data_IF_457356866637
#
_entry.id   IF_457356866637
#
_cell.length_a   1.000
_cell.length_b   1.000
_cell.length_c   1.000
_cell.angle_alpha   90.00
_cell.angle_beta   90.00
_cell.angle_gamma   90.00
#
_symmetry.space_group_name_H-M   'P 1'
#
loop_
_entity.id
_entity.type
_entity.pdbx_description
1 polymer ?
#
# COMPACT_ATOMS: atom_id res chain seq x y z
N UNK A 1 1.04 -8.05 -24.78
CA UNK A 1 1.49 -8.04 -22.90
C UNK A 1 2.96 -8.10 -23.76
N UNK A 2 3.40 -7.28 -22.68
CA UNK A 2 5.06 -6.86 -22.32
C UNK A 2 6.19 -8.13 -22.02
N UNK A 3 7.05 -8.50 -23.49
CA UNK A 3 8.20 -8.98 -23.47
C UNK A 3 9.20 -8.45 -22.73
N UNK A 4 9.90 -8.63 -22.07
CA UNK A 4 11.18 -8.23 -21.40
C UNK A 4 12.43 -8.93 -22.06
N UNK A 5 13.56 -7.89 -22.22
CA UNK A 5 14.97 -8.93 -22.45
C UNK A 5 15.69 -9.43 -21.51
N UNK A 6 15.14 -8.68 -20.13
CA UNK A 6 16.10 -8.60 -19.13
C UNK A 6 15.39 -9.44 -17.80
N UNK A 7 15.74 -10.39 -17.23
CA UNK A 7 15.12 -11.54 -16.52
C UNK A 7 14.89 -10.35 -14.98
N UNK A 8 13.43 -10.45 -14.89
CA UNK A 8 12.57 -9.53 -14.04
C UNK A 8 12.78 -10.60 -12.82
N UNK A 9 13.57 -9.15 -11.21
CA UNK A 9 13.44 -9.93 -10.13
C UNK A 9 12.38 -9.83 -9.57
N UNK A 10 12.17 -10.55 -8.22
CA UNK A 10 11.44 -10.25 -7.11
C UNK A 10 12.00 -10.18 -5.89
N UNK A 11 11.72 -9.73 -5.35
CA UNK A 11 11.87 -9.05 -4.19
C UNK A 11 10.84 -9.71 -2.49
N UNK A 12 11.94 -9.82 -1.67
CA UNK A 12 10.60 -10.42 -0.27
C UNK A 12 10.38 -9.52 0.29
N UNK A 13 9.50 -8.40 0.84
CA UNK A 13 9.01 -7.15 1.62
C UNK A 13 7.96 -7.62 2.66
N UNK A 14 8.57 -8.36 3.88
CA UNK A 14 7.71 -9.15 4.95
C UNK A 14 7.30 -9.91 4.23
N UNK A 15 5.67 -10.58 4.31
CA UNK A 15 5.15 -11.89 4.02
C UNK A 15 4.52 -11.44 2.71
N UNK A 16 5.22 -10.97 1.61
CA UNK A 16 4.65 -10.14 0.35
C UNK A 16 6.02 -10.39 -0.47
N UNK A 17 5.68 -10.85 -2.20
CA UNK A 17 6.78 -10.56 -3.04
C UNK A 17 6.01 -9.44 -3.51
N UNK A 18 7.39 -8.74 -4.26
CA UNK A 18 7.30 -7.56 -5.22
C UNK A 18 7.97 -7.50 -6.31
N UNK A 19 7.44 -7.19 -7.49
CA UNK A 19 8.52 -7.58 -9.09
C UNK A 19 7.94 -8.88 -9.68
N UNK A 20 8.92 -9.21 -10.45
CA UNK A 20 8.76 -10.33 -11.11
C UNK A 20 8.26 -10.52 -12.69
N UNK A 21 8.17 -11.17 -13.11
CA UNK A 21 6.85 -11.39 -14.29
C UNK A 21 5.52 -10.69 -14.30
N UNK A 22 4.96 -9.15 -14.86
CA UNK A 22 3.99 -9.29 -14.42
C UNK A 22 2.39 -10.24 -14.92
N UNK A 23 2.51 -11.24 -15.55
CA UNK A 23 2.27 -12.26 -16.16
C UNK A 23 1.68 -13.42 -14.72
N UNK A 24 2.90 -13.59 -13.54
CA UNK A 24 2.91 -14.31 -12.79
C UNK A 24 2.90 -14.37 -11.83
N UNK A 25 3.34 -12.84 -11.39
CA UNK A 25 2.56 -12.55 -10.40
C UNK A 25 1.36 -11.04 -10.18
N UNK A 26 0.38 -10.99 -9.01
CA UNK A 26 -0.17 -9.73 -9.13
C UNK A 26 0.36 -8.72 -8.76
N UNK A 27 -0.40 -7.57 -8.86
CA UNK A 27 0.26 -6.50 -8.87
C UNK A 27 0.33 -5.88 -7.49
N UNK A 28 1.47 -5.47 -6.80
CA UNK A 28 1.39 -4.72 -6.19
C UNK A 28 0.54 -3.37 -5.53
N UNK A 29 0.13 -3.07 -4.77
CA UNK A 29 -0.57 -2.32 -4.70
C UNK A 29 -0.37 -1.23 -3.32
N UNK A 30 -0.22 0.45 -3.17
CA UNK A 30 0.64 0.87 -2.50
C UNK A 30 -1.12 1.86 -1.82
N UNK A 31 -0.98 1.62 -1.01
CA UNK A 31 -1.97 2.50 -0.31
C UNK A 31 -1.58 3.25 0.91
N UNK A 32 -1.79 5.01 0.39
CA UNK A 32 -0.90 5.96 1.28
C UNK A 32 -2.14 6.76 2.02
N UNK A 33 -1.89 6.96 3.63
CA UNK A 33 -2.40 7.42 4.19
C UNK A 33 -1.80 8.65 5.36
N UNK A 34 -2.04 9.29 5.91
CA UNK A 34 -1.36 10.34 6.23
C UNK A 34 -1.23 11.62 5.79
N UNK A 35 -1.58 11.74 4.15
CA UNK A 35 -0.75 13.19 3.39
C UNK A 35 -1.41 14.56 3.84
N UNK A 36 -0.99 15.21 3.28
CA UNK A 36 -1.26 16.36 3.66
C UNK A 36 -3.00 16.66 2.85
N UNK A 37 -3.29 16.81 3.89
CA UNK A 37 -5.21 17.66 3.70
C UNK A 37 -5.94 16.53 4.12
N UNK A 38 -5.36 15.49 4.13
CA UNK A 38 -6.38 13.79 4.20
C UNK A 38 -7.67 14.36 5.21
N UNK A 39 -8.71 14.19 4.66
CA UNK A 39 -9.84 14.52 5.61
C UNK A 39 -10.18 12.94 6.66
N UNK A 40 -10.66 13.63 7.21
CA UNK A 40 -10.54 12.39 8.85
C UNK A 40 -9.98 11.70 9.72
N UNK A 41 -8.42 11.64 9.14
CA UNK A 41 -7.52 10.94 9.65
C UNK A 41 -7.25 11.62 10.58
N UNK A 42 -6.99 13.40 10.40
CA UNK A 42 -6.48 13.93 11.84
C UNK A 42 -7.78 14.86 12.56
N UNK A 43 -6.99 14.72 13.60
CA UNK A 43 -7.86 15.75 14.59
C UNK A 43 -7.04 16.94 14.89
N UNK A 44 -5.85 17.09 14.87
CA UNK A 44 -4.72 17.87 15.12
C UNK A 44 -3.44 17.79 13.77
N UNK A 45 -3.61 18.04 12.53
CA UNK A 45 -2.62 17.82 11.95
C UNK A 45 -1.36 18.33 12.04
N UNK A 46 -0.80 19.36 12.65
CA UNK A 46 -0.18 20.00 13.35
C UNK A 46 1.07 19.30 13.75
N UNK A 47 -0.08 18.92 14.87
CA UNK A 47 0.53 18.27 15.76
C UNK A 47 0.30 16.83 15.81
N UNK A 48 -0.24 16.44 14.73
CA UNK A 48 0.07 14.75 14.76
C UNK A 48 -1.04 13.97 15.44
N UNK A 49 -2.18 14.65 15.81
CA UNK A 49 -3.08 13.95 16.51
C UNK A 49 -4.08 13.18 15.23
N UNK A 50 -3.83 11.83 15.64
CA UNK A 50 -4.92 10.84 14.56
C UNK A 50 -5.79 10.52 15.30
N UNK A 51 -7.31 10.33 14.31
CA UNK A 51 -8.17 9.13 14.54
C UNK A 51 -7.70 8.36 14.54
N UNK A 52 -6.89 7.70 15.47
CA UNK A 52 -6.84 5.84 15.14
C UNK A 52 -7.90 4.81 14.79
N UNK A 53 -8.98 4.85 14.83
CA UNK A 53 -10.00 3.72 14.65
C UNK A 53 -10.56 4.24 12.88
N UNK A 54 -10.44 5.61 13.15
CA UNK A 54 -10.22 6.00 11.25
C UNK A 54 -9.48 5.16 10.43
N UNK A 55 -8.08 5.17 11.09
CA UNK A 55 -6.70 4.79 10.68
C UNK A 55 -6.83 3.49 10.67
N UNK A 56 -7.08 2.75 11.11
CA UNK A 56 -7.32 1.45 11.36
C UNK A 56 -8.33 0.51 10.28
N UNK A 57 -9.38 1.39 10.11
CA UNK A 57 -10.58 1.08 9.64
C UNK A 57 -10.05 0.79 7.84
N UNK A 58 -9.28 1.90 7.49
CA UNK A 58 -8.40 2.23 6.31
C UNK A 58 -7.62 0.74 6.49
N UNK A 59 -6.33 0.50 7.14
CA UNK A 59 -6.15 -0.43 7.17
C UNK A 59 -6.46 -1.64 6.88
N UNK A 60 -7.70 -2.08 7.21
CA UNK A 60 -8.51 -3.45 7.86
C UNK A 60 -9.08 -3.32 6.11
N UNK A 61 -9.57 -2.14 5.67
CA UNK A 61 -10.10 -2.42 4.32
C UNK A 61 -9.12 -2.50 3.32
N UNK A 62 -7.79 -2.17 3.38
CA UNK A 62 -6.47 -2.88 1.93
C UNK A 62 -6.45 -3.84 2.27
N UNK A 63 -6.43 -4.69 3.66
CA UNK A 63 -6.49 -6.32 3.88
C UNK A 63 -7.48 -7.17 3.52
N UNK A 64 -9.26 -6.48 3.31
CA UNK A 64 -9.78 -7.01 2.90
C UNK A 64 -10.01 -7.35 1.57
N UNK A 65 -8.72 -6.37 0.85
CA UNK A 65 -8.93 -6.30 -0.98
C UNK A 65 -7.63 -7.10 -1.42
N UNK A 66 -6.74 -7.48 0.07
CA UNK A 66 -5.49 -7.77 -0.89
C UNK A 66 -5.69 -9.98 -0.46
#
# INVERSE_FOLDING_TARGET
>A
MFKYNTEQKSYKLGNYYVGGDPRKTPTALAGTIFYLHQKKIFKDERNGKIDKVYAESLIKRQRANS
#
